data_IF_901247879680
#
_entry.id   IF_901247879680
#
_cell.length_a   1.000
_cell.length_b   1.000
_cell.length_c   1.000
_cell.angle_alpha   90.00
_cell.angle_beta   90.00
_cell.angle_gamma   90.00
#
_symmetry.space_group_name_H-M   'P 1'
#
loop_
_entity.id
_entity.type
_entity.pdbx_description
1 polymer ?
#
# COMPACT_ATOMS: atom_id res chain seq x y z
N UNK A 1 -0.87 -16.41 -8.57
CA UNK A 1 0.41 -14.56 -8.08
C UNK A 1 -0.41 -13.67 -7.25
N UNK A 2 -1.81 -13.85 -7.31
CA UNK A 2 -2.35 -12.44 -6.59
C UNK A 2 -2.67 -12.80 -4.73
N UNK A 3 -2.52 -14.54 -5.43
CA UNK A 3 -2.67 -14.80 -3.34
C UNK A 3 -1.46 -14.43 -2.58
N UNK A 4 -0.63 -14.16 -3.25
CA UNK A 4 0.87 -13.59 -2.93
C UNK A 4 0.79 -12.20 -2.53
N UNK A 5 0.61 -11.50 -3.60
CA UNK A 5 0.47 -9.95 -3.53
C UNK A 5 -0.33 -9.67 -2.55
N UNK A 6 -2.04 -10.25 -2.38
CA UNK A 6 -2.64 -10.27 -1.01
C UNK A 6 -1.42 -10.41 -0.10
N UNK A 7 -1.28 -11.64 0.44
CA UNK A 7 -0.33 -11.96 1.36
C UNK A 7 0.47 -10.77 1.74
N UNK A 8 1.50 -10.34 0.95
CA UNK A 8 2.25 -8.97 0.85
C UNK A 8 1.74 -7.86 0.92
N UNK A 9 0.53 -7.35 0.82
CA UNK A 9 -0.16 -6.47 1.01
C UNK A 9 -0.77 -6.19 2.17
N UNK A 10 -1.33 -7.49 3.29
CA UNK A 10 -1.56 -7.46 4.50
C UNK A 10 -0.26 -7.55 5.47
N UNK A 11 0.81 -7.77 4.94
CA UNK A 11 2.14 -8.01 5.75
C UNK A 11 2.27 -6.22 5.48
N UNK A 12 2.43 -5.83 4.34
CA UNK A 12 2.87 -4.00 4.67
C UNK A 12 1.73 -3.00 5.18
N UNK A 13 0.50 -3.80 4.85
CA UNK A 13 -0.58 -3.05 6.09
C UNK A 13 -0.69 -2.84 7.73
N UNK A 14 -0.03 -4.35 7.86
CA UNK A 14 0.16 -4.26 9.39
C UNK A 14 1.57 -3.79 9.80
N UNK A 15 2.88 -3.69 8.89
CA UNK A 15 3.97 -2.56 9.21
C UNK A 15 3.07 -1.11 9.10
N UNK A 16 2.47 -0.69 8.32
CA UNK A 16 2.12 0.61 7.91
C UNK A 16 0.93 1.08 9.24
N UNK A 17 0.51 0.20 9.85
CA UNK A 17 -0.30 0.45 10.98
C UNK A 17 0.67 0.83 12.53
N UNK A 18 1.53 0.42 12.29
CA UNK A 18 2.93 0.39 13.14
C UNK A 18 2.95 1.98 13.35
N UNK A 19 3.88 2.37 11.36
CA UNK A 19 4.01 3.33 11.44
C UNK A 19 3.13 5.23 11.89
N UNK A 20 1.57 4.75 11.58
CA UNK A 20 0.38 5.36 11.63
C UNK A 20 0.71 5.85 12.81
N UNK A 21 0.51 4.79 13.88
CA UNK A 21 0.51 4.76 14.97
C UNK A 21 1.31 5.71 15.93
N UNK A 22 2.85 5.41 15.18
CA UNK A 22 3.58 6.45 15.55
C UNK A 22 3.40 8.11 14.84
N UNK A 23 3.01 7.86 13.85
CA UNK A 23 2.66 9.40 13.36
C UNK A 23 1.57 10.16 13.95
N UNK A 24 0.42 9.24 14.23
CA UNK A 24 -0.63 10.20 15.24
C UNK A 24 -0.18 10.24 16.72
N UNK A 25 0.62 9.71 17.04
CA UNK A 25 0.76 10.09 18.83
C UNK A 25 2.37 10.93 18.38
N UNK A 26 3.00 12.02 17.85
CA UNK A 26 3.76 12.44 17.20
C UNK A 26 4.67 12.03 17.87
N UNK A 27 5.17 10.49 17.27
CA UNK A 27 6.31 10.13 17.54
C UNK A 27 7.54 9.88 16.70
N UNK A 28 8.65 9.64 16.52
CA UNK A 28 9.47 9.42 15.25
C UNK A 28 8.81 8.34 14.79
N UNK A 29 9.01 8.08 13.42
CA UNK A 29 9.09 6.60 12.98
C UNK A 29 10.49 5.70 13.26
N UNK A 30 10.41 4.30 13.37
CA UNK A 30 11.10 3.53 13.54
C UNK A 30 11.73 2.80 11.65
N UNK A 31 12.60 3.50 11.38
CA UNK A 31 13.35 3.60 10.35
C UNK A 31 13.57 2.26 9.18
N UNK A 32 13.32 1.35 10.13
CA UNK A 32 13.58 -0.03 9.81
C UNK A 32 12.18 -0.96 8.97
N UNK A 33 11.23 -0.09 9.92
CA UNK A 33 9.85 -0.51 9.79
C UNK A 33 9.04 0.31 8.29
N UNK A 34 9.60 1.28 8.53
CA UNK A 34 9.93 2.62 7.36
C UNK A 34 9.57 2.12 5.53
N UNK A 35 11.33 1.28 5.91
CA UNK A 35 11.65 0.89 4.15
C UNK A 35 11.15 -0.57 4.53
N UNK A 36 10.93 -1.57 5.41
CA UNK A 36 9.86 -2.91 4.91
C UNK A 36 8.83 -2.54 4.93
N UNK A 37 8.12 -1.75 5.24
CA UNK A 37 6.49 -1.08 4.51
C UNK A 37 6.96 -1.45 3.19
N UNK A 38 7.70 -0.18 3.16
CA UNK A 38 7.63 0.19 1.37
C UNK A 38 8.18 -0.82 0.37
N UNK A 39 8.85 -1.45 0.97
CA UNK A 39 9.66 -2.61 0.44
C UNK A 39 8.69 -3.78 -0.31
N UNK A 40 8.18 -4.14 0.65
CA UNK A 40 6.77 -5.29 1.06
C UNK A 40 5.65 -4.69 0.33
N UNK A 41 4.96 -3.52 0.11
CA UNK A 41 4.33 -3.18 -0.39
C UNK A 41 4.78 -2.66 -2.06
N UNK A 42 5.73 -2.58 -2.37
CA UNK A 42 6.49 -2.61 -3.80
C UNK A 42 6.44 -3.66 -4.07
N UNK A 43 6.90 -4.82 -3.93
CA UNK A 43 6.80 -6.32 -4.04
C UNK A 43 5.59 -7.00 -4.28
N UNK A 44 4.44 -6.40 -3.67
CA UNK A 44 3.16 -6.82 -3.95
C UNK A 44 2.19 -5.69 -5.12
N UNK A 45 2.81 -4.62 -5.29
CA UNK A 45 2.43 -3.70 -6.60
C UNK A 45 3.12 -4.40 -7.94
N UNK A 46 4.30 -4.69 -7.79
CA UNK A 46 5.17 -4.90 -8.40
C UNK A 46 4.49 -6.46 -9.02
N UNK A 47 4.09 -7.91 -8.67
CA UNK A 47 3.30 -8.63 -8.54
C UNK A 47 1.98 -8.58 -9.54
N UNK A 48 1.15 -7.69 -8.99
CA UNK A 48 -0.11 -7.08 -9.38
C UNK A 48 -0.04 -6.13 -10.99
N UNK A 49 0.94 -5.46 -11.10
CA UNK A 49 1.25 -4.86 -12.26
C UNK A 49 1.39 -5.94 -13.03
N UNK A 50 2.31 -7.22 -12.57
CA UNK A 50 2.87 -7.91 -13.76
C UNK A 50 1.43 -8.81 -14.24
N UNK A 51 1.06 -9.38 -13.28
CA UNK A 51 -0.89 -10.00 -13.73
C UNK A 51 -1.37 -9.27 -14.55
N UNK A 52 -1.64 -7.58 -14.44
CA UNK A 52 -2.23 -7.05 -15.54
C UNK A 52 -1.67 -6.97 -16.74
N UNK A 53 -0.44 -6.71 -16.52
CA UNK A 53 0.52 -6.45 -18.05
C UNK A 53 0.83 -8.22 -19.01
N UNK A 54 0.24 -9.18 -18.16
CA UNK A 54 0.04 -10.25 -18.88
C UNK A 54 -1.55 -10.76 -19.57
N UNK A 55 -2.13 -9.73 -19.68
CA UNK A 55 -3.39 -9.46 -20.50
C UNK A 55 -4.63 -9.64 -19.57
N UNK A 56 -4.43 -9.88 -18.29
CA UNK A 56 -6.13 -9.79 -17.08
C UNK A 56 -6.28 -8.27 -16.54
N UNK A 57 -7.14 -7.76 -17.59
CA UNK A 57 -7.84 -6.39 -17.80
C UNK A 57 -9.10 -6.49 -17.14
N UNK A 58 -9.77 -6.66 -16.16
CA UNK A 58 -11.06 -7.07 -15.45
C UNK A 58 -10.83 -5.66 -14.63
N UNK A 59 -12.30 -4.99 -15.13
CA UNK A 59 -12.64 -3.73 -14.49
C UNK A 59 -12.14 -3.54 -12.66
N UNK A 60 -12.49 -4.75 -11.93
CA UNK A 60 -12.37 -4.34 -10.91
C UNK A 60 -10.53 -4.49 -10.53
N UNK A 61 -10.24 -5.42 -11.00
CA UNK A 61 -8.68 -5.60 -10.91
C UNK A 61 -7.99 -4.45 -10.95
N UNK A 62 -8.46 -3.53 -12.42
CA UNK A 62 -7.73 -2.79 -12.96
C UNK A 62 -8.29 -1.10 -11.74
N UNK A 63 -9.20 -1.36 -11.02
CA UNK A 63 -9.62 -0.19 -10.56
C UNK A 63 -8.51 -0.43 -9.26
N UNK A 64 -8.32 -1.64 -8.64
CA UNK A 64 -7.81 -1.77 -7.18
C UNK A 64 -6.38 -1.77 -8.00
N UNK A 65 -5.69 -1.65 -9.12
CA UNK A 65 -4.28 -1.16 -9.32
C UNK A 65 -4.34 -0.09 -9.12
N UNK A 66 -5.27 0.87 -9.74
CA UNK A 66 -5.11 2.35 -10.04
C UNK A 66 -5.21 3.04 -8.60
N UNK A 67 -6.12 2.43 -7.55
CA UNK A 67 -6.17 2.94 -6.31
C UNK A 67 -4.87 2.98 -5.61
N UNK A 68 -4.47 1.33 -5.55
CA UNK A 68 -3.09 0.89 -5.16
C UNK A 68 -1.80 1.71 -5.47
N UNK A 69 -1.78 2.43 -6.98
CA UNK A 69 -0.57 3.39 -7.38
C UNK A 69 -1.11 4.32 -6.95
N UNK A 70 -2.08 5.35 -6.98
CA UNK A 70 -3.22 6.06 -6.19
C UNK A 70 -2.15 6.53 -4.94
N UNK A 71 -2.25 5.12 -3.83
CA UNK A 71 -1.88 5.04 -2.38
C UNK A 71 -0.53 4.97 -2.35
N UNK A 72 0.32 4.27 -3.48
CA UNK A 72 1.80 4.44 -2.93
C UNK A 72 2.70 5.43 -3.60
N UNK A 73 1.80 6.68 -4.47
CA UNK A 73 2.15 8.15 -4.52
C UNK A 73 2.42 8.65 -2.77
N UNK A 74 0.85 8.10 -2.38
CA UNK A 74 0.71 8.83 -1.07
C UNK A 74 2.07 8.45 -0.46
N UNK A 75 1.99 6.95 0.05
CA UNK A 75 3.14 6.92 0.72
C UNK A 75 4.64 7.18 0.43
N UNK A 76 4.76 7.33 -0.93
CA UNK A 76 6.19 8.10 -1.15
C UNK A 76 6.33 8.74 -0.71
N UNK A 77 5.41 9.73 -1.26
CA UNK A 77 5.35 11.36 -0.49
C UNK A 77 5.33 11.62 0.62
N UNK A 78 5.19 10.42 1.94
CA UNK A 78 5.16 10.45 3.02
C UNK A 78 6.66 9.76 3.72
N UNK A 79 6.97 8.92 2.65
CA UNK A 79 8.29 8.70 3.02
C UNK A 79 9.39 9.25 2.55
N UNK A 80 9.15 10.29 1.56
CA UNK A 80 9.82 11.96 1.43
C UNK A 80 10.14 12.61 2.43
N UNK A 81 8.74 12.80 3.18
CA UNK A 81 8.90 13.96 3.78
C UNK A 81 9.39 13.14 5.31
N UNK A 82 9.14 11.73 5.93
CA UNK A 82 10.08 11.42 6.90
C UNK A 82 11.83 11.28 6.79
N UNK A 83 12.43 10.87 5.27
CA UNK A 83 13.57 10.82 5.44
C UNK A 83 14.08 12.20 4.71
N UNK A 84 13.62 13.48 4.91
CA UNK A 84 13.74 14.73 4.89
C UNK A 84 14.01 15.75 6.18
N UNK A 85 13.37 14.64 7.33
CA UNK A 85 13.04 15.48 8.45
C UNK A 85 12.13 16.43 8.27
N UNK A 86 11.32 16.44 7.77
CA UNK A 86 10.15 17.33 7.46
C UNK A 86 9.02 16.56 8.04
N UNK A 87 8.11 17.74 8.54
CA UNK A 87 6.64 17.48 9.54
C UNK A 87 5.78 16.60 8.89
N UNK A 88 5.53 15.38 9.06
CA UNK A 88 4.04 14.46 8.33
C UNK A 88 2.93 14.71 8.12
N UNK A 89 2.56 14.94 7.06
CA UNK A 89 1.01 15.74 6.52
C UNK A 89 0.03 14.67 7.56
N UNK A 90 -0.38 14.92 8.86
CA UNK A 90 -1.31 13.92 9.24
C UNK A 90 -2.67 13.37 8.60
N UNK A 91 -2.88 14.47 7.74
CA UNK A 91 -4.16 14.06 6.20
C UNK A 91 -3.27 12.86 5.75
N UNK A 92 -2.53 13.56 5.05
CA UNK A 92 -2.43 12.53 4.01
C UNK A 92 -1.40 10.77 4.21
N UNK A 93 -0.97 10.95 6.44
CA UNK A 93 -1.31 9.50 6.50
C UNK A 93 -1.91 8.84 6.97
N UNK A 94 -4.06 9.66 6.98
CA UNK A 94 -4.73 9.09 7.12
C UNK A 94 -5.40 8.50 5.47
N UNK A 95 -4.89 9.69 4.48
CA UNK A 95 -5.52 9.17 3.36
C UNK A 95 -5.14 7.91 2.55
N UNK A 96 -3.45 7.57 2.52
CA UNK A 96 -2.80 6.53 1.93
C UNK A 96 -3.35 5.05 2.42
N UNK A 97 -3.35 4.68 3.86
CA UNK A 97 -3.86 3.76 4.40
C UNK A 97 -5.70 3.24 3.88
N UNK A 98 -6.08 4.20 3.80
CA UNK A 98 -7.85 4.28 3.42
C UNK A 98 -7.93 3.90 2.27
N UNK A 99 -6.80 4.60 0.94
CA UNK A 99 -6.62 4.11 -0.08
C UNK A 99 -6.48 2.58 0.03
N UNK A 100 -4.92 2.38 0.08
CA UNK A 100 -4.58 1.02 0.07
C UNK A 100 -6.01 0.07 0.70
N UNK A 101 -6.17 0.16 1.70
CA UNK A 101 -7.15 -1.11 2.18
C UNK A 101 -8.68 -1.37 1.40
N UNK A 102 -9.24 -0.01 0.84
CA UNK A 102 -10.20 -0.11 -0.25
C UNK A 102 -9.32 -1.15 -1.50
N UNK A 103 -8.30 -0.65 -2.25
CA UNK A 103 -7.83 -1.45 -2.54
C UNK A 103 -7.47 -2.66 -2.69
N UNK A 104 -6.93 -3.13 -1.75
CA UNK A 104 -6.83 -3.86 -1.05
C UNK A 104 -8.00 -5.42 -1.04
N UNK A 105 -9.06 -4.84 -0.43
CA UNK A 105 -10.80 -5.14 -0.16
C UNK A 105 -11.11 -5.53 -1.88
N UNK A 106 -10.90 -4.78 -2.84
CA UNK A 106 -11.29 -4.54 -4.36
C UNK A 106 -10.32 -5.94 -4.77
N UNK A 107 -8.84 -5.94 -4.47
CA UNK A 107 -8.43 -7.18 -5.10
C UNK A 107 -9.00 -8.63 -4.22
N UNK A 108 -9.47 -8.80 -3.58
CA UNK A 108 -9.84 -9.52 -2.13
C UNK A 108 -11.04 -10.24 -3.15
N UNK A 109 -11.88 -8.79 -3.49
CA UNK A 109 -13.54 -9.43 -4.15
C UNK A 109 -13.00 -10.12 -5.68
N UNK A 110 -11.97 -9.15 -6.42
CA UNK A 110 -11.89 -9.86 -7.86
C UNK A 110 -11.19 -10.91 -7.62
N UNK A 111 -10.47 -11.42 -6.79
CA UNK A 111 -9.90 -12.77 -6.62
C UNK A 111 -11.05 -13.70 -6.33
N UNK A 112 -11.71 -13.61 -4.95
CA UNK A 112 -12.88 -14.14 -4.92
C UNK A 112 -14.15 -14.91 -5.68
N UNK A 113 -14.53 -13.68 -7.07
CA UNK A 113 -15.57 -14.08 -8.23
C UNK A 113 -14.80 -14.92 -9.11
N UNK A 114 -13.53 -15.05 -8.67
CA UNK A 114 -12.43 -15.99 -10.13
C UNK A 114 -11.94 -16.92 -9.45
N UNK A 115 -12.19 -17.55 -7.99
CA UNK A 115 -12.17 -18.86 -8.12
C UNK A 115 -13.46 -19.53 -7.50
#
# INVERSE_FOLDING_TARGET
>A
MLIAAIVFFILAASLGLVLLTAILRDRPTYKPIVFMHGTIAGIALIILVTYVALGHTDTLLITSLVLFVLAALGGFTLFTFDINDKPIPKKLAIMHPLLAVVSLILLIVYVAQTV
#
